data_IF_711419480802
#
_entry.id   IF_711419480802
#
_cell.length_a   1.000
_cell.length_b   1.000
_cell.length_c   1.000
_cell.angle_alpha   90.00
_cell.angle_beta   90.00
_cell.angle_gamma   90.00
#
_symmetry.space_group_name_H-M   'P 1'
#
loop_
_entity.id
_entity.type
_entity.pdbx_description
1 polymer ?
#
# COMPACT_ATOMS: atom_id res chain seq x y z
N UNK A 1 15.10 30.00 1.86
CA UNK A 1 13.89 29.30 2.20
C UNK A 1 14.59 27.85 2.90
N UNK A 2 13.46 27.99 4.17
CA UNK A 2 14.20 27.01 5.15
C UNK A 2 14.36 25.74 4.48
N UNK A 3 15.16 24.68 5.26
CA UNK A 3 15.58 23.52 4.22
C UNK A 3 14.15 22.47 4.65
N UNK A 4 13.05 22.46 5.67
CA UNK A 4 12.14 21.80 5.72
C UNK A 4 11.04 22.43 4.52
N UNK A 5 11.01 23.85 4.24
CA UNK A 5 10.30 24.11 3.10
C UNK A 5 10.47 23.56 1.86
N UNK A 6 11.85 23.48 1.72
CA UNK A 6 12.31 22.78 0.27
C UNK A 6 12.09 21.61 -0.20
N UNK A 7 12.42 20.88 1.21
CA UNK A 7 12.17 19.46 1.36
C UNK A 7 10.58 19.65 1.14
N UNK A 8 9.48 19.74 1.46
CA UNK A 8 7.84 19.57 1.43
C UNK A 8 7.61 20.17 -0.20
N UNK A 9 8.36 21.40 -0.77
CA UNK A 9 8.02 21.45 -1.99
C UNK A 9 8.07 20.23 -2.98
N UNK A 10 9.86 20.23 -3.04
CA UNK A 10 9.92 19.07 -4.04
C UNK A 10 9.61 17.88 -3.93
N UNK A 11 8.78 17.87 -2.94
CA UNK A 11 7.90 16.45 -2.10
C UNK A 11 6.74 16.41 -2.88
N UNK A 12 6.08 17.69 -2.81
CA UNK A 12 4.69 17.67 -3.10
C UNK A 12 4.73 18.08 -4.66
N UNK A 13 5.70 18.69 -5.66
CA UNK A 13 5.87 18.74 -6.85
C UNK A 13 6.18 17.04 -7.92
N UNK A 14 7.06 16.70 -6.73
CA UNK A 14 7.29 15.29 -7.57
C UNK A 14 6.25 14.34 -7.54
N UNK A 15 5.14 14.53 -6.52
CA UNK A 15 4.29 13.58 -6.27
C UNK A 15 2.86 13.79 -7.20
N UNK A 16 2.86 15.32 -7.41
CA UNK A 16 1.78 15.67 -8.20
C UNK A 16 2.24 15.63 -9.73
N UNK A 17 3.70 15.68 -10.10
CA UNK A 17 4.19 15.36 -11.37
C UNK A 17 3.81 13.81 -11.58
N UNK A 18 4.35 13.00 -10.80
CA UNK A 18 3.96 11.69 -10.79
C UNK A 18 2.37 11.43 -10.92
N UNK A 19 1.59 12.24 -10.40
CA UNK A 19 0.07 11.96 -10.44
C UNK A 19 -0.43 12.07 -11.53
N UNK A 20 -0.38 13.36 -12.13
CA UNK A 20 -0.67 14.16 -13.26
C UNK A 20 0.28 13.55 -14.67
N UNK A 21 1.33 12.74 -14.91
CA UNK A 21 1.72 11.73 -15.72
C UNK A 21 0.97 10.56 -15.89
N UNK A 22 0.52 9.88 -14.38
CA UNK A 22 -0.30 8.83 -14.40
C UNK A 22 -1.79 8.98 -14.73
N UNK A 23 -2.53 10.01 -14.38
CA UNK A 23 -3.44 10.50 -15.08
C UNK A 23 -3.31 10.16 -16.07
N UNK A 24 -2.88 11.06 -16.90
CA UNK A 24 -2.59 11.48 -18.61
C UNK A 24 -2.61 10.03 -19.57
N UNK A 25 -1.22 10.00 -19.16
CA UNK A 25 -0.45 8.86 -19.78
C UNK A 25 -0.68 7.48 -19.65
N UNK A 26 -0.84 6.97 -18.00
CA UNK A 26 -0.85 5.52 -17.91
C UNK A 26 -1.94 5.18 -18.97
N UNK A 27 -3.28 5.25 -19.35
CA UNK A 27 -3.69 4.17 -20.54
C UNK A 27 -3.16 4.39 -21.46
N UNK A 28 -2.41 5.33 -21.95
CA UNK A 28 -1.93 5.50 -23.72
C UNK A 28 -0.92 4.51 -23.52
N UNK A 29 0.51 4.62 -22.17
CA UNK A 29 1.53 3.68 -22.64
C UNK A 29 1.04 2.20 -22.45
N UNK A 30 -0.72 2.05 -21.81
CA UNK A 30 -0.72 0.55 -21.46
C UNK A 30 -1.37 -0.21 -22.60
N UNK A 31 -2.14 1.03 -23.25
CA UNK A 31 -2.93 0.50 -24.35
C UNK A 31 -1.32 0.17 -25.56
N UNK A 32 -0.70 1.24 -25.79
CA UNK A 32 0.58 0.60 -26.73
C UNK A 32 0.95 -0.35 -26.26
N UNK A 33 1.49 -0.28 -25.40
CA UNK A 33 2.23 -1.73 -24.29
C UNK A 33 1.25 -2.97 -25.08
N UNK A 34 0.05 -2.87 -24.46
CA UNK A 34 -0.55 -4.21 -24.94
C UNK A 34 -0.81 -4.55 -26.33
N UNK A 35 -1.05 -3.67 -27.52
CA UNK A 35 -0.52 -3.49 -28.97
C UNK A 35 0.53 -4.42 -29.49
N UNK A 36 2.01 -3.59 -28.49
CA UNK A 36 3.22 -4.08 -28.93
C UNK A 36 3.36 -5.44 -28.25
N UNK A 37 2.74 -5.64 -27.44
CA UNK A 37 3.25 -7.16 -26.51
C UNK A 37 2.50 -8.39 -26.57
N UNK A 38 0.66 -7.46 -27.27
CA UNK A 38 -0.18 -8.47 -26.67
C UNK A 38 -0.61 -9.33 -25.18
N UNK A 39 0.09 -8.69 -24.22
CA UNK A 39 -0.72 -9.00 -22.92
C UNK A 39 -0.73 -7.62 -22.17
N UNK A 40 -1.57 -7.87 -21.06
CA UNK A 40 -2.20 -7.14 -20.44
C UNK A 40 -1.37 -6.69 -18.99
N UNK A 41 -1.27 -7.53 -18.63
CA UNK A 41 -0.29 -7.56 -17.02
C UNK A 41 1.14 -7.12 -17.50
N UNK A 42 1.80 -7.09 -18.32
CA UNK A 42 3.18 -6.26 -19.15
C UNK A 42 3.05 -5.33 -19.45
N UNK A 43 1.92 -4.64 -19.94
CA UNK A 43 1.18 -3.67 -20.47
C UNK A 43 1.55 -2.96 -19.14
N UNK A 44 0.83 -3.16 -18.13
CA UNK A 44 0.21 -2.98 -16.92
C UNK A 44 1.44 -2.50 -16.07
N UNK A 45 2.29 -3.50 -15.96
CA UNK A 45 3.30 -3.37 -15.53
C UNK A 45 4.12 -2.30 -15.92
N UNK A 46 4.73 -1.67 -17.64
CA UNK A 46 5.24 -1.26 -18.19
C UNK A 46 4.68 0.17 -17.94
N UNK A 47 3.51 0.29 -17.95
CA UNK A 47 2.73 1.78 -17.56
C UNK A 47 2.78 2.31 -16.05
N UNK A 48 2.90 1.51 -15.39
CA UNK A 48 3.62 1.71 -13.65
C UNK A 48 5.21 2.37 -13.89
N UNK A 49 5.73 1.65 -14.09
CA UNK A 49 7.13 1.31 -14.43
C UNK A 49 7.68 2.64 -14.40
N UNK A 50 6.85 3.29 -15.79
CA UNK A 50 6.94 4.87 -16.49
C UNK A 50 6.96 5.82 -15.59
N UNK A 51 5.08 5.56 -14.95
CA UNK A 51 4.65 6.67 -14.25
C UNK A 51 5.41 6.92 -13.26
N UNK A 52 6.04 6.01 -12.19
CA UNK A 52 7.02 5.80 -11.36
C UNK A 52 8.12 6.66 -11.12
N UNK A 53 8.58 6.72 -12.60
CA UNK A 53 9.92 7.56 -12.75
C UNK A 53 10.14 9.34 -11.84
N UNK A 54 8.91 9.83 -12.17
CA UNK A 54 8.82 11.46 -11.31
C UNK A 54 9.36 10.89 -9.99
N UNK A 55 8.74 9.68 -9.04
CA UNK A 55 8.87 9.28 -7.52
C UNK A 55 10.50 9.17 -7.75
N UNK A 56 10.70 8.14 -8.45
CA UNK A 56 12.40 8.06 -8.19
C UNK A 56 13.75 9.11 -8.39
N UNK A 57 13.04 10.01 -9.52
CA UNK A 57 14.19 11.12 -9.63
C UNK A 57 13.31 12.31 -8.29
N UNK A 58 12.51 12.55 -7.70
CA UNK A 58 12.37 13.12 -6.47
C UNK A 58 13.16 13.10 -5.44
N UNK A 59 12.95 11.33 -4.97
CA UNK A 59 13.72 10.40 -4.45
C UNK A 59 15.06 10.31 -4.30
N UNK A 60 15.88 10.94 -5.44
CA UNK A 60 17.24 10.97 -5.70
C UNK A 60 17.42 12.62 -5.64
N UNK A 61 16.52 13.46 -5.81
CA UNK A 61 16.81 14.70 -5.65
C UNK A 61 16.86 15.04 -4.09
N UNK A 62 15.86 14.48 -3.22
CA UNK A 62 15.67 14.63 -1.80
C UNK A 62 17.31 13.93 -0.89
N UNK A 63 17.13 12.86 -1.65
CA UNK A 63 18.14 12.18 -1.13
C UNK A 63 19.35 11.37 -1.75
N UNK A 64 19.91 12.77 -2.41
CA UNK A 64 21.41 12.24 -3.02
C UNK A 64 22.54 11.19 -2.99
N UNK A 65 22.57 11.07 -1.32
CA UNK A 65 23.63 10.42 -0.70
C UNK A 65 22.94 9.07 -0.37
N UNK A 66 21.48 8.62 -0.36
CA UNK A 66 20.97 7.52 0.01
C UNK A 66 20.34 6.45 -1.40
N UNK A 67 20.20 5.39 -1.67
CA UNK A 67 20.29 4.45 -2.53
C UNK A 67 18.45 4.19 -2.39
N UNK A 68 17.95 3.87 -3.81
CA UNK A 68 16.90 4.23 -4.23
C UNK A 68 16.00 3.04 -3.05
N UNK A 69 16.64 2.21 -2.87
CA UNK A 69 16.05 0.62 -2.17
C UNK A 69 15.42 1.14 -1.31
N UNK A 70 16.50 1.89 -0.22
CA UNK A 70 16.64 2.00 1.07
C UNK A 70 15.56 3.44 1.60
N UNK A 71 15.92 4.08 0.33
CA UNK A 71 14.75 5.59 0.43
C UNK A 71 12.95 4.80 0.24
N UNK A 72 12.53 3.79 -0.52
CA UNK A 72 11.81 3.34 -0.66
C UNK A 72 11.46 1.58 0.02
N UNK A 73 12.26 1.72 1.09
CA UNK A 73 11.74 0.34 1.78
C UNK A 73 12.06 -0.97 1.42
N UNK A 74 12.75 -1.27 0.13
CA UNK A 74 12.58 -2.54 -0.64
C UNK A 74 13.87 -3.24 -0.02
N UNK A 75 14.80 -2.56 0.44
CA UNK A 75 15.94 -3.75 1.21
C UNK A 75 16.10 -3.82 2.38
N UNK A 76 14.54 -4.31 2.34
CA UNK A 76 14.24 -5.04 3.94
C UNK A 76 13.87 -6.90 3.56
N UNK A 77 13.97 -7.49 4.37
CA UNK A 77 13.26 -8.77 4.11
C UNK A 77 12.32 -9.21 3.75
N UNK A 78 12.34 -9.75 2.66
CA UNK A 78 11.22 -10.29 1.67
C UNK A 78 10.72 -11.43 2.50
N UNK A 79 11.51 -12.51 2.84
CA UNK A 79 11.03 -13.61 3.45
C UNK A 79 10.10 -13.52 4.85
N UNK A 80 10.95 -12.54 5.55
CA UNK A 80 10.12 -12.05 6.92
C UNK A 80 8.37 -11.67 6.30
N UNK A 81 8.42 -10.52 5.30
CA UNK A 81 7.32 -10.02 4.49
C UNK A 81 6.27 -11.13 4.51
N UNK A 82 6.45 -12.09 2.76
CA UNK A 82 5.82 -13.15 2.93
C UNK A 82 5.29 -13.86 4.26
N UNK A 83 5.98 -14.64 5.36
CA UNK A 83 5.93 -15.63 6.23
C UNK A 83 4.49 -14.74 7.09
N UNK A 84 5.04 -13.34 7.43
CA UNK A 84 4.22 -12.66 8.19
C UNK A 84 2.97 -12.41 8.13
N UNK A 85 3.32 -11.69 6.67
CA UNK A 85 1.52 -11.54 5.70
C UNK A 85 1.00 -13.07 5.39
N UNK A 86 1.60 -14.02 5.10
CA UNK A 86 1.03 -15.19 4.95
C UNK A 86 0.01 -15.70 6.30
N UNK A 87 0.84 -15.79 7.47
CA UNK A 87 -0.15 -16.24 8.80
C UNK A 87 -1.10 -15.20 9.11
N UNK A 88 -0.52 -14.03 8.79
CA UNK A 88 -1.79 -13.15 9.57
C UNK A 88 -3.30 -13.41 8.40
N UNK A 89 -2.83 -13.70 7.14
CA UNK A 89 -4.30 -13.69 6.36
C UNK A 89 -4.48 -15.35 6.12
N UNK A 90 -4.08 -16.06 7.20
CA UNK A 90 -4.97 -17.59 7.21
C UNK A 90 -6.75 -17.23 7.26
N UNK A 91 -6.92 -16.44 8.31
CA UNK A 91 -8.28 -16.75 8.58
C UNK A 91 -9.04 -15.92 7.31
N UNK A 92 -8.88 -15.21 6.45
CA UNK A 92 -9.49 -14.73 5.29
C UNK A 92 -9.14 -16.06 4.24
N UNK A 93 -7.98 -17.02 4.07
CA UNK A 93 -7.86 -17.88 3.02
C UNK A 93 -9.02 -19.22 3.73
N UNK A 94 -8.80 -19.75 4.85
CA UNK A 94 -9.71 -20.91 5.50
C UNK A 94 -11.01 -20.14 5.02
N UNK A 95 -11.48 -18.94 6.43
CA UNK A 95 -12.72 -18.66 6.01
C UNK A 95 -13.29 -18.57 4.79
N UNK A 96 -12.59 -17.78 3.52
CA UNK A 96 -12.86 -17.85 2.13
C UNK A 96 -13.41 -19.31 1.59
N UNK A 97 -12.54 -19.94 1.92
CA UNK A 97 -12.67 -21.66 1.36
C UNK A 97 -13.90 -22.25 1.96
N UNK A 98 -14.32 -21.65 3.18
CA UNK A 98 -16.08 -22.28 3.62
C UNK A 98 -16.95 -21.82 3.25
N UNK A 99 -16.66 -20.72 2.73
CA UNK A 99 -17.95 -20.14 2.33
C UNK A 99 -18.47 -19.12 1.13
N UNK A 100 -17.07 -19.41 0.06
CA UNK A 100 -17.57 -19.15 -1.10
C UNK A 100 -16.96 -20.00 -2.15
N UNK A 101 -17.57 -19.77 -3.21
CA UNK A 101 -17.23 -20.75 -4.27
C UNK A 101 -16.08 -20.50 -4.77
N UNK A 102 -15.03 -21.28 -5.63
CA UNK A 102 -14.06 -20.86 -6.33
C UNK A 102 -13.86 -20.30 -7.76
N UNK A 103 -13.45 -19.46 -8.14
CA UNK A 103 -14.03 -18.98 -9.26
C UNK A 103 -13.41 -20.31 -10.65
N UNK A 104 -14.57 -20.47 -11.17
CA UNK A 104 -14.29 -21.40 -12.37
C UNK A 104 -13.74 -21.37 -13.38
N UNK A 105 -13.31 -19.49 -13.63
CA UNK A 105 -12.40 -19.10 -14.83
C UNK A 105 -11.39 -18.24 -14.34
N UNK A 106 -10.32 -19.06 -14.32
CA UNK A 106 -8.92 -17.44 -14.24
C UNK A 106 -8.46 -16.72 -15.39
N UNK A 107 -9.24 -15.92 -15.55
CA UNK A 107 -8.04 -14.69 -15.91
C UNK A 107 -7.06 -14.33 -15.65
N UNK A 108 -5.70 -15.41 -15.79
CA UNK A 108 -4.38 -15.06 -15.21
C UNK A 108 -3.53 -13.38 -15.46
N UNK A 109 -3.93 -12.60 -16.34
CA UNK A 109 -3.40 -11.53 -16.54
C UNK A 109 -4.06 -10.34 -15.73
N UNK A 110 -5.65 -10.80 -15.64
CA UNK A 110 -6.18 -10.08 -14.80
C UNK A 110 -6.06 -10.24 -13.31
N UNK A 111 -5.76 -11.55 -12.90
CA UNK A 111 -5.40 -12.05 -11.47
C UNK A 111 -4.06 -11.33 -11.31
N UNK A 112 -3.17 -11.51 -12.57
CA UNK A 112 -1.48 -10.72 -11.64
C UNK A 112 -1.98 -9.21 -11.77
N UNK A 113 -2.89 -8.46 -12.37
CA UNK A 113 -2.83 -7.44 -12.63
C UNK A 113 -3.69 -6.91 -11.17
N UNK A 114 -4.40 -7.36 -10.92
CA UNK A 114 -5.13 -7.34 -9.09
C UNK A 114 -4.47 -7.65 -8.07
N UNK A 115 -3.08 -8.61 -8.00
CA UNK A 115 -3.08 -9.29 -7.03
C UNK A 115 -1.73 -8.81 -7.05
N UNK A 116 -0.70 -8.69 -7.63
CA UNK A 116 0.65 -8.62 -7.77
C UNK A 116 0.97 -7.12 -8.14
N UNK A 117 0.33 -7.42 -9.41
CA UNK A 117 0.52 -5.74 -9.83
C UNK A 117 0.14 -4.22 -9.03
N UNK A 118 -0.97 -4.20 -8.46
CA UNK A 118 -1.52 -3.57 -7.83
C UNK A 118 -0.86 -3.33 -6.51
N UNK A 119 -0.41 -4.57 -5.84
CA UNK A 119 -0.02 -4.67 -4.42
C UNK A 119 0.93 -4.31 -4.72
N UNK A 120 2.21 -4.34 -5.51
CA UNK A 120 3.79 -4.26 -5.71
C UNK A 120 3.59 -2.18 -5.56
N UNK A 121 2.67 -1.82 -6.83
CA UNK A 121 2.60 -0.17 -7.24
C UNK A 121 2.49 0.49 -6.25
N UNK A 122 1.01 -0.18 -5.68
CA UNK A 122 0.49 1.09 -4.86
C UNK A 122 1.23 0.73 -3.48
N UNK A 123 1.47 0.16 -2.86
CA UNK A 123 2.71 -0.02 -1.63
C UNK A 123 3.93 0.93 -2.15
N UNK A 124 4.83 0.88 -3.08
CA UNK A 124 5.57 1.95 -3.19
C UNK A 124 5.23 3.58 -3.39
N UNK A 125 3.92 3.92 -4.23
CA UNK A 125 3.33 4.89 -4.43
C UNK A 125 2.53 5.65 -2.96
N UNK A 126 2.07 5.43 -2.41
CA UNK A 126 1.32 5.44 -1.63
C UNK A 126 2.18 5.18 -0.17
N UNK A 127 2.78 3.81 0.30
CA UNK A 127 2.69 3.45 1.62
C UNK A 127 4.87 3.59 1.59
N UNK A 128 5.42 3.49 0.95
CA UNK A 128 6.70 3.93 0.70
C UNK A 128 7.14 5.59 0.59
N UNK A 129 6.51 5.98 -0.47
CA UNK A 129 6.81 7.07 -1.07
C UNK A 129 6.27 7.96 -0.59
N UNK A 130 4.27 8.24 -0.32
CA UNK A 130 3.82 9.32 0.27
C UNK A 130 3.62 9.43 1.37
N UNK A 131 3.31 8.20 1.94
CA UNK A 131 3.66 8.46 3.80
C UNK A 131 5.34 7.90 4.70
N UNK A 132 6.27 6.98 3.72
CA UNK A 132 6.98 6.59 4.49
C UNK A 132 8.31 7.83 4.66
N UNK A 133 8.38 8.30 3.44
CA UNK A 133 8.98 9.39 3.43
C UNK A 133 8.78 10.75 4.39
N UNK A 134 7.13 10.59 4.29
CA UNK A 134 6.98 11.89 5.54
C UNK A 134 7.14 11.37 6.77
N UNK A 135 7.27 9.94 6.74
CA UNK A 135 7.62 9.67 8.47
C UNK A 135 8.92 9.46 8.99
N UNK A 136 9.25 8.80 7.69
CA UNK A 136 10.92 8.64 8.34
C UNK A 136 11.74 9.44 8.25
N UNK A 137 12.04 10.76 7.12
CA UNK A 137 12.87 11.80 6.62
C UNK A 137 12.09 13.34 7.51
N UNK A 138 11.05 13.30 8.05
CA UNK A 138 10.68 14.75 8.40
C UNK A 138 10.29 14.13 9.70
N UNK A 139 9.71 15.73 10.68
CA UNK A 139 9.32 15.61 11.95
C UNK A 139 7.93 15.30 12.08
N UNK A 140 7.31 15.11 10.96
CA UNK A 140 5.91 14.41 11.26
C UNK A 140 5.45 13.26 11.90
N UNK A 141 4.55 13.60 12.88
CA UNK A 141 4.23 11.74 13.56
C UNK A 141 3.27 11.13 12.69
N UNK A 142 2.89 10.34 13.56
CA UNK A 142 2.28 8.90 12.63
C UNK A 142 0.36 9.57 11.64
N UNK A 143 -0.21 10.18 12.66
CA UNK A 143 -1.35 11.16 11.51
C UNK A 143 -0.96 11.80 10.42
N UNK A 144 -0.16 13.19 10.89
CA UNK A 144 0.30 14.11 10.31
C UNK A 144 1.29 13.69 8.97
N UNK A 145 1.62 12.13 8.74
CA UNK A 145 2.53 11.82 7.95
C UNK A 145 1.53 10.71 6.82
N UNK A 146 0.33 10.35 7.51
CA UNK A 146 -0.18 9.33 6.59
C UNK A 146 -1.65 9.88 5.93
N UNK A 147 -2.12 11.07 6.96
CA UNK A 147 -3.66 11.53 6.65
C UNK A 147 -3.78 12.03 4.75
N UNK A 148 -2.98 12.68 4.29
CA UNK A 148 -3.03 13.03 2.95
C UNK A 148 -2.44 11.89 1.77
N UNK A 149 -1.93 10.79 2.31
CA UNK A 149 -1.76 9.91 1.72
C UNK A 149 -2.78 8.69 1.71
N UNK A 150 -3.33 8.65 2.94
CA UNK A 150 -4.41 8.06 2.85
C UNK A 150 -6.13 8.38 2.19
N UNK A 151 -6.24 9.79 2.75
CA UNK A 151 -7.26 10.38 1.75
C UNK A 151 -7.22 10.04 0.44
N UNK A 152 -5.86 10.39 0.03
CA UNK A 152 -5.83 9.79 -1.59
C UNK A 152 -6.22 8.86 -2.11
N UNK A 153 -5.35 7.81 -1.02
CA UNK A 153 -5.91 6.36 -1.75
C UNK A 153 -7.44 5.67 -1.48
N UNK A 154 -7.72 6.58 -0.75
CA UNK A 154 -9.45 6.12 -0.22
C UNK A 154 -9.61 6.72 -1.66
N UNK A 155 -9.84 7.86 -1.99
CA UNK A 155 -10.14 8.70 -3.34
C UNK A 155 -10.26 7.81 -4.25
N UNK A 156 -8.72 7.69 -5.05
CA UNK A 156 -8.39 6.59 -6.20
C UNK A 156 -9.30 5.30 -5.94
N UNK A 157 -10.31 4.79 -5.15
CA UNK A 157 -11.20 3.79 -5.21
C UNK A 157 -12.34 4.00 -5.24
N UNK A 158 -12.75 5.32 -5.12
CA UNK A 158 -14.39 5.74 -5.50
C UNK A 158 -14.79 5.04 -7.13
N UNK A 159 -14.13 4.94 -7.97
CA UNK A 159 -14.51 4.45 -9.13
C UNK A 159 -15.47 3.17 -9.16
N UNK A 160 -15.00 2.35 -8.23
CA UNK A 160 -15.70 0.82 -7.93
C UNK A 160 -17.16 0.91 -8.23
N UNK A 161 -17.76 2.18 -7.65
CA UNK A 161 -19.06 2.14 -7.62
C UNK A 161 -19.80 3.39 -8.25
N UNK A 162 -20.99 3.63 -8.15
CA UNK A 162 -21.81 4.99 -8.46
C UNK A 162 -23.18 5.12 -7.56
N UNK A 163 -23.16 3.87 -6.09
CA UNK A 163 -23.94 4.05 -5.39
C UNK A 163 -23.21 5.04 -4.46
N UNK A 164 -24.07 5.72 -3.73
CA UNK A 164 -23.52 6.30 -2.56
C UNK A 164 -23.33 6.36 -1.32
N UNK A 165 -24.10 5.02 -1.19
CA UNK A 165 -23.68 4.44 0.20
C UNK A 165 -22.30 3.47 -0.04
N UNK A 166 -22.65 2.83 -0.94
CA UNK A 166 -21.36 2.08 -1.31
C UNK A 166 -19.94 2.66 -1.50
N UNK A 167 -20.28 4.17 -2.39
CA UNK A 167 -18.82 4.91 -2.25
C UNK A 167 -18.46 5.52 -0.76
N UNK A 168 -19.28 5.21 0.18
CA UNK A 168 -18.97 6.03 1.44
C UNK A 168 -18.30 4.48 2.23
N UNK A 169 -18.82 3.61 2.16
CA UNK A 169 -18.09 2.31 2.27
C UNK A 169 -16.84 2.14 2.20
N UNK A 170 -17.14 2.07 0.71
CA UNK A 170 -15.19 1.81 0.16
C UNK A 170 -14.50 2.85 0.44
N UNK A 171 -15.06 4.22 0.31
CA UNK A 171 -13.73 5.25 1.17
C UNK A 171 -13.72 4.96 2.44
N UNK A 172 -14.64 4.62 3.29
CA UNK A 172 -14.26 3.84 4.72
C UNK A 172 -12.97 2.88 4.91
N UNK A 173 -13.55 1.75 4.23
CA UNK A 173 -12.89 0.44 4.22
C UNK A 173 -11.54 0.89 3.38
N UNK A 174 -11.54 1.53 2.38
CA UNK A 174 -9.91 2.10 1.94
C UNK A 174 -8.80 2.86 2.46
N UNK A 175 -9.76 4.14 3.20
CA UNK A 175 -9.19 5.09 3.98
C UNK A 175 -8.75 4.26 5.57
N UNK A 176 -9.20 3.49 6.21
CA UNK A 176 -9.05 2.92 7.51
C UNK A 176 -7.91 1.59 6.65
N UNK A 177 -8.26 0.90 6.05
CA UNK A 177 -7.05 -0.03 5.32
C UNK A 177 -5.82 0.65 5.16
N UNK A 178 -5.69 1.84 4.61
CA UNK A 178 -4.86 2.44 4.20
C UNK A 178 -3.78 2.86 5.46
N UNK A 179 -4.72 3.58 6.51
CA UNK A 179 -4.22 3.85 8.03
C UNK A 179 -3.33 2.17 8.67
N UNK A 180 -4.23 1.55 8.67
CA UNK A 180 -3.64 -0.15 9.49
C UNK A 180 -2.68 -0.22 8.65
N UNK A 181 -2.86 -0.58 7.17
CA UNK A 181 -1.35 -0.95 6.08
C UNK A 181 -0.30 -0.17 6.64
N UNK A 182 -0.35 1.51 6.85
CA UNK A 182 0.98 2.07 7.19
C UNK A 182 1.16 1.93 8.47
N UNK A 183 0.17 1.42 9.64
CA UNK A 183 0.73 1.15 10.82
C UNK A 183 1.60 0.07 11.26
N UNK A 184 0.95 -1.14 10.21
CA UNK A 184 2.08 -2.50 9.85
C UNK A 184 3.04 -2.09 9.49
N UNK A 185 3.59 -1.15 8.19
CA UNK A 185 4.65 -0.99 7.63
C UNK A 185 5.47 -0.20 8.71
N UNK A 186 4.94 0.37 9.17
CA UNK A 186 5.96 1.39 10.44
C UNK A 186 6.19 0.41 11.54
N UNK A 187 5.44 -0.83 12.17
CA UNK A 187 5.72 -1.20 13.08
C UNK A 187 6.54 -2.31 12.95
N UNK A 188 6.69 -2.64 11.24
CA UNK A 188 7.77 -4.18 10.94
C UNK A 188 9.19 -2.78 10.38
N UNK A 189 9.40 -2.40 11.15
CA UNK A 189 10.88 -1.74 11.02
C UNK A 189 10.87 -1.15 9.39
N UNK A 190 9.64 -0.51 9.11
CA UNK A 190 9.70 -0.11 7.45
C UNK A 190 9.78 -0.82 6.23
N UNK A 191 9.04 -2.70 6.69
CA UNK A 191 9.38 -3.61 5.94
C UNK A 191 8.44 -3.35 4.68
N UNK A 192 8.74 -2.49 3.90
CA UNK A 192 7.39 -2.93 2.32
C UNK A 192 7.05 -4.06 2.37
N UNK A 193 7.97 -5.13 2.18
CA UNK A 193 7.35 -6.62 1.74
C UNK A 193 6.54 -6.90 2.67
N UNK A 194 6.36 -6.69 4.02
CA UNK A 194 5.19 -6.82 4.29
C UNK A 194 3.73 -6.50 4.25
N UNK A 195 3.67 -5.25 3.70
CA UNK A 195 2.44 -4.51 3.42
C UNK A 195 2.20 -4.73 2.02
N UNK A 196 3.49 -5.27 0.86
CA UNK A 196 3.20 -5.93 -0.34
C UNK A 196 2.07 -7.52 -0.31
N UNK A 197 2.81 -7.99 0.37
CA UNK A 197 2.74 -9.35 0.48
C UNK A 197 1.19 -9.73 1.37
N UNK A 198 0.93 -8.95 2.38
CA UNK A 198 -0.26 -8.20 2.99
C UNK A 198 -1.76 -8.34 2.60
N UNK A 199 -0.99 -7.04 0.99
CA UNK A 199 -1.83 -6.44 0.28
C UNK A 199 -2.37 -7.64 -0.92
N UNK A 200 -0.96 -8.34 -1.41
CA UNK A 200 -1.43 -9.64 -2.42
C UNK A 200 -2.24 -10.55 -2.04
N UNK A 201 -2.34 -11.00 -0.86
CA UNK A 201 -2.73 -11.93 0.19
C UNK A 201 -4.01 -11.71 -0.07
N UNK A 202 -4.66 -10.43 0.47
CA UNK A 202 -6.19 -10.38 0.77
C UNK A 202 -6.00 -10.07 -0.87
N UNK A 203 -5.76 -9.65 -1.71
CA UNK A 203 -6.49 -9.43 -3.06
C UNK A 203 -6.53 -10.94 -3.79
N UNK A 204 -5.71 -11.54 -3.51
CA UNK A 204 -5.48 -13.07 -3.91
C UNK A 204 -6.99 -13.95 -3.68
N UNK A 205 -6.84 -14.07 -2.32
CA UNK A 205 -7.79 -14.75 -1.83
C UNK A 205 -9.27 -14.16 -2.29
N UNK A 206 -9.35 -12.54 -2.19
CA UNK A 206 -10.71 -12.00 -3.06
C UNK A 206 -10.87 -12.23 -4.32
N UNK A 207 -10.37 -12.12 -5.28
CA UNK A 207 -10.17 -13.03 -6.41
C UNK A 207 -10.43 -14.47 -6.97
N UNK A 208 -9.76 -15.38 -6.24
CA UNK A 208 -9.68 -16.40 -6.28
C UNK A 208 -11.43 -17.34 -5.73
N UNK A 209 -11.99 -16.54 -4.70
CA UNK A 209 -13.05 -17.57 -4.01
C UNK A 209 -14.44 -16.55 -4.22
N UNK A 210 -14.23 -15.51 -5.55
CA UNK A 210 -15.31 -14.83 -5.99
C UNK A 210 -16.53 -14.09 -4.89
N UNK A 211 -15.94 -13.20 -4.15
CA UNK A 211 -16.39 -12.98 -2.89
C UNK A 211 -17.43 -11.75 -3.04
N UNK A 212 -17.07 -10.82 -3.77
CA UNK A 212 -18.20 -9.25 -4.21
C UNK A 212 -17.50 -8.96 -5.19
N UNK A 213 -18.09 -7.65 -5.77
CA UNK A 213 -17.80 -6.88 -7.60
C UNK A 213 -16.77 -5.88 -6.69
N UNK A 214 -17.10 -5.35 -5.54
CA UNK A 214 -16.08 -4.37 -4.89
C UNK A 214 -15.59 -4.50 -3.53
N UNK A 215 -15.05 -3.73 -2.86
CA UNK A 215 -14.26 -3.49 -1.71
C UNK A 215 -15.26 -3.65 -0.62
N UNK A 216 -16.40 -2.93 -0.72
CA UNK A 216 -17.03 -3.38 0.12
C UNK A 216 -17.75 -3.97 0.64
N UNK A 217 -17.49 -5.23 -0.29
CA UNK A 217 -17.73 -6.90 0.35
C UNK A 217 -19.33 -7.13 0.54
N UNK A 218 -19.18 -8.39 1.40
CA UNK A 218 -20.54 -8.66 1.93
C UNK A 218 -19.81 -9.20 3.45
N UNK A 219 -21.50 -9.62 4.13
CA UNK A 219 -20.82 -9.99 5.42
C UNK A 219 -19.74 -11.19 5.52
N UNK A 220 -19.78 -12.11 5.01
CA UNK A 220 -18.73 -13.10 5.29
C UNK A 220 -17.15 -12.70 4.85
N UNK A 221 -17.38 -12.04 3.54
CA UNK A 221 -16.22 -11.56 3.26
C UNK A 221 -14.87 -10.33 4.20
N UNK A 222 -16.03 -9.41 4.86
CA UNK A 222 -15.85 -8.50 5.96
C UNK A 222 -15.40 -8.94 7.21
N UNK A 223 -15.79 -10.58 7.46
CA UNK A 223 -15.96 -10.47 8.75
C UNK A 223 -14.44 -11.42 8.60
N UNK A 224 -14.27 -12.46 7.47
CA UNK A 224 -12.45 -13.04 7.56
C UNK A 224 -11.62 -11.59 7.64
N UNK A 225 -11.83 -10.99 6.92
CA UNK A 225 -10.96 -9.67 6.64
C UNK A 225 -10.86 -9.08 7.70
N UNK A 226 -11.83 -8.55 8.74
CA UNK A 226 -11.97 -8.01 10.34
C UNK A 226 -10.39 -9.38 11.29
N UNK A 227 -11.17 -10.35 11.16
CA UNK A 227 -10.20 -11.35 11.69
C UNK A 227 -8.91 -11.74 11.36
N UNK A 228 -8.95 -11.26 9.94
CA UNK A 228 -6.86 -11.29 9.54
C UNK A 228 -6.63 -10.17 10.40
N UNK A 229 -6.95 -9.12 10.00
CA UNK A 229 -6.56 -7.62 10.49
C UNK A 229 -6.33 -8.07 11.86
N UNK A 230 -7.41 -8.43 12.58
CA UNK A 230 -7.03 -8.47 14.33
C UNK A 230 -5.45 -9.66 14.25
N UNK A 231 -5.59 -10.56 13.82
CA UNK A 231 -4.18 -11.43 14.14
C UNK A 231 -3.39 -10.57 13.44
N UNK A 232 -3.10 -9.62 12.40
CA UNK A 232 -2.02 -8.93 12.23
C UNK A 232 -1.82 -8.48 13.06
N UNK A 233 -2.36 -7.21 13.93
CA UNK A 233 -2.45 -6.65 14.96
C UNK A 233 -1.63 -7.52 15.92
N UNK A 234 -2.43 -8.34 16.21
CA UNK A 234 -1.58 -9.50 17.86
C UNK A 234 -0.43 -9.90 17.48
N UNK A 235 -0.56 -10.42 16.03
CA UNK A 235 1.23 -11.18 15.75
C UNK A 235 2.04 -9.58 15.34
N UNK A 236 1.55 -8.56 15.57
CA UNK A 236 2.71 -7.35 14.98
C UNK A 236 3.00 -6.84 16.70
N UNK A 237 1.82 -7.15 17.60
CA UNK A 237 2.32 -6.49 19.30
C UNK A 237 3.30 -7.63 19.59
N UNK A 238 3.03 -8.85 19.15
CA UNK A 238 3.32 -10.02 19.70
C UNK A 238 4.80 -10.01 19.34
N UNK A 239 5.19 -10.08 18.04
CA UNK A 239 6.59 -10.28 17.29
C UNK A 239 7.47 -8.39 18.16
N UNK A 240 7.06 -7.37 18.18
CA UNK A 240 7.87 -6.70 18.65
C UNK A 240 8.06 -6.59 20.39
N UNK A 241 7.41 -7.63 21.00
CA UNK A 241 7.22 -7.48 22.49
C UNK A 241 8.16 -8.78 22.74
N UNK A 242 8.24 -9.92 21.92
CA UNK A 242 9.55 -10.58 21.55
C UNK A 242 10.71 -10.46 21.53
N UNK A 243 10.93 -9.64 20.35
CA UNK A 243 12.06 -9.15 19.71
C UNK A 243 12.65 -7.41 20.52
N UNK A 244 11.50 -7.55 21.97
CA UNK A 244 12.02 -6.35 22.82
C UNK A 244 12.13 -5.14 21.87
N UNK A 245 11.74 -4.76 20.82
CA UNK A 245 11.52 -3.51 20.14
C UNK A 245 10.63 -2.50 20.40
N UNK A 246 11.03 -1.47 20.35
CA UNK A 246 10.01 -0.26 20.79
C UNK A 246 9.18 0.24 19.62
N UNK A 247 7.45 0.41 20.25
CA UNK A 247 6.69 0.79 19.22
C UNK A 247 7.06 1.97 18.39
N UNK A 248 7.05 1.94 17.19
CA UNK A 248 7.17 3.17 15.85
C UNK A 248 6.69 3.95 16.31
N UNK A 249 4.92 3.88 16.42
CA UNK A 249 3.94 4.41 16.69
C UNK A 249 3.39 5.12 18.30
N UNK A 250 3.64 6.25 18.87
CA UNK A 250 3.25 6.11 20.45
C UNK A 250 2.08 6.99 20.29
N UNK A 251 1.24 7.44 21.35
CA UNK A 251 0.44 8.53 21.25
C UNK A 251 1.66 10.31 21.48
N UNK A 252 2.75 10.02 21.94
CA UNK A 252 3.59 10.73 22.02
C UNK A 252 4.24 10.90 20.70
N UNK A 253 4.00 10.70 19.49
CA UNK A 253 4.69 10.88 18.39
C UNK A 253 3.29 10.95 17.02
N UNK A 254 2.16 11.03 17.68
CA UNK A 254 1.18 11.28 16.80
C UNK A 254 0.87 12.49 15.65
N UNK A 255 1.34 13.31 15.86
CA UNK A 255 1.23 14.59 14.91
C UNK A 255 2.68 15.64 14.58
N UNK A 256 3.51 15.19 15.95
CA UNK A 256 4.79 15.48 15.61
C UNK A 256 5.81 14.65 16.52
N UNK A 257 6.98 14.18 16.21
CA UNK A 257 7.78 13.25 16.84
C UNK A 257 8.92 14.36 17.36
N UNK A 258 9.18 13.74 18.84
CA UNK A 258 10.42 14.78 19.80
C UNK A 258 11.91 13.71 19.14
N UNK A 259 12.38 15.16 19.52
CA UNK A 259 13.81 15.16 18.65
C UNK A 259 14.95 13.45 19.04
N UNK A 260 14.18 12.76 20.17
CA UNK A 260 14.52 11.51 20.19
C UNK A 260 15.14 10.71 19.84
N UNK A 261 13.87 10.13 18.71
CA UNK A 261 14.01 9.44 17.82
C UNK A 261 14.48 9.34 16.71
N UNK A 262 15.83 9.96 16.69
CA UNK A 262 16.50 9.90 15.89
C UNK A 262 18.07 9.56 15.89
N UNK A 263 18.15 8.75 16.84
CA UNK A 263 19.34 8.09 16.75
C UNK A 263 19.73 6.98 16.07
#
# INVERSE_FOLDING_TARGET
MSKNIRFILIFILGFTAYYFLDLICFKSIQSYSKDLFHNKAIAHVIAYTITLIPLMITAKILFPEKNIPYVFSLDQSISKGFIFSFMGTLPMLIGYSLHFDVIKTLDYQSLFINTISSAFFEEIIFRAFLIGILFRFTKLGFLSSILLGSLLFAQVHLYQSRDTVELMEIFAITFLGSVFFSWVYFEHTFNLWVVIFLHFFMNLYWELFNVSENVSGNVYGNLYKIISIVLVVVLTIVHKRRSHQPFQVTWKNLFIKSKEVQS
#
